data_IF_882893866539
#
_entry.id   IF_882893866539
#
_cell.length_a   1.000
_cell.length_b   1.000
_cell.length_c   1.000
_cell.angle_alpha   90.00
_cell.angle_beta   90.00
_cell.angle_gamma   90.00
#
_symmetry.space_group_name_H-M   'P 1'
#
loop_
_entity.id
_entity.type
_entity.pdbx_description
1 polymer ?
#
# COMPACT_ATOMS: atom_id res chain seq x y z
N UNK A 1 10.41 4.15 5.51
CA UNK A 1 10.10 6.29 4.71
C UNK A 1 11.61 6.75 3.98
N UNK A 2 12.35 6.81 4.98
CA UNK A 2 13.66 7.38 4.84
C UNK A 2 14.96 7.08 3.39
N UNK A 3 14.19 5.58 3.09
CA UNK A 3 15.15 5.06 2.26
C UNK A 3 14.19 5.46 0.81
N UNK A 4 12.80 5.64 1.19
CA UNK A 4 12.54 6.20 -0.45
C UNK A 4 12.04 7.60 -0.18
N UNK A 5 12.70 8.78 0.60
CA UNK A 5 12.60 9.68 1.24
C UNK A 5 10.85 10.32 0.99
N UNK A 6 10.12 9.44 1.01
CA UNK A 6 8.83 9.59 1.53
C UNK A 6 8.33 9.83 0.33
N UNK A 7 8.24 8.80 -0.59
CA UNK A 7 7.97 8.12 -2.18
C UNK A 7 6.31 8.52 -2.07
N UNK A 8 5.99 9.60 -3.16
CA UNK A 8 4.02 10.10 -3.14
C UNK A 8 3.63 10.69 -1.80
N UNK A 9 4.30 10.32 -0.29
CA UNK A 9 3.90 11.46 0.61
C UNK A 9 4.20 12.52 0.91
N UNK A 10 4.62 12.87 -0.25
CA UNK A 10 5.34 14.36 -0.56
C UNK A 10 5.54 15.28 0.52
N UNK A 11 6.50 14.20 1.33
CA UNK A 11 6.70 14.98 2.73
C UNK A 11 8.15 15.06 2.49
N UNK A 12 8.58 16.66 1.97
CA UNK A 12 9.88 17.06 2.26
C UNK A 12 10.42 16.59 3.69
N UNK A 13 11.43 16.09 3.66
CA UNK A 13 12.27 16.24 5.05
C UNK A 13 11.63 14.95 6.12
N UNK A 14 11.17 14.14 5.37
CA UNK A 14 10.63 12.83 6.60
C UNK A 14 10.98 12.22 7.22
N UNK A 15 12.57 12.43 7.60
CA UNK A 15 12.99 12.07 8.51
C UNK A 15 12.60 13.32 9.77
N UNK A 16 12.50 14.76 9.09
CA UNK A 16 12.59 15.30 10.68
C UNK A 16 10.83 15.34 10.97
N UNK A 17 9.86 15.35 9.46
CA UNK A 17 8.50 15.13 9.78
C UNK A 17 8.04 13.64 10.88
N UNK A 18 9.03 12.72 10.58
CA UNK A 18 8.56 11.47 11.99
C UNK A 18 8.94 12.13 13.58
N UNK A 19 10.19 12.77 13.52
CA UNK A 19 10.82 13.17 14.66
C UNK A 19 9.75 14.38 15.63
N UNK A 20 9.20 14.98 14.83
CA UNK A 20 8.15 16.30 15.03
C UNK A 20 6.94 15.30 15.59
N UNK A 21 6.40 14.53 14.93
CA UNK A 21 5.45 13.54 15.41
C UNK A 21 5.37 12.94 16.60
N UNK A 22 6.91 12.14 17.63
CA UNK A 22 7.70 11.92 18.10
C UNK A 22 7.91 13.14 19.29
N UNK A 23 8.27 14.44 18.52
CA UNK A 23 8.09 15.36 20.25
C UNK A 23 6.75 16.10 20.35
N UNK A 24 5.59 15.37 19.63
CA UNK A 24 4.34 16.21 19.90
C UNK A 24 3.39 14.84 20.60
N UNK A 25 4.28 13.81 21.61
CA UNK A 25 3.95 12.62 21.92
C UNK A 25 3.18 11.61 21.20
N UNK A 26 2.85 11.77 20.17
CA UNK A 26 2.93 10.68 18.78
C UNK A 26 3.83 9.85 18.98
N UNK A 27 3.43 8.56 18.17
CA UNK A 27 4.05 7.13 17.76
C UNK A 27 4.11 7.19 16.39
N UNK A 28 5.20 6.70 16.52
CA UNK A 28 5.60 5.86 14.84
C UNK A 28 6.44 4.40 14.92
N UNK A 29 5.48 3.80 14.41
CA UNK A 29 5.36 2.30 14.60
C UNK A 29 6.20 1.89 13.04
N UNK A 30 6.87 0.89 12.65
CA UNK A 30 7.59 0.53 11.51
C UNK A 30 7.28 -1.06 11.42
N UNK A 31 6.54 -1.37 10.59
CA UNK A 31 6.41 -2.89 10.22
C UNK A 31 7.50 -3.03 8.81
N UNK A 32 8.56 -3.72 8.82
CA UNK A 32 9.34 -3.92 7.65
C UNK A 32 10.20 -5.12 7.85
N UNK A 33 10.54 -6.08 7.28
CA UNK A 33 11.39 -7.44 7.43
C UNK A 33 12.75 -7.10 7.75
N UNK A 34 13.02 -5.83 7.32
CA UNK A 34 14.59 -5.76 7.71
C UNK A 34 14.74 -4.76 8.71
N UNK A 35 15.32 -4.33 9.40
CA UNK A 35 15.70 -2.82 10.54
C UNK A 35 16.29 -1.50 9.71
N UNK A 36 15.72 -0.97 8.67
CA UNK A 36 16.08 -0.10 7.90
C UNK A 36 16.47 1.41 8.44
N UNK A 37 16.53 2.12 8.25
CA UNK A 37 17.22 3.56 8.86
C UNK A 37 16.03 4.42 9.71
N UNK A 38 14.61 3.85 8.71
CA UNK A 38 13.59 4.26 9.53
C UNK A 38 13.18 4.09 10.51
N UNK A 39 13.01 1.95 10.71
CA UNK A 39 13.01 1.57 11.89
C UNK A 39 13.81 2.15 12.93
N UNK A 40 15.36 2.85 12.52
CA UNK A 40 16.19 2.92 13.55
C UNK A 40 15.94 4.70 14.40
N UNK A 41 14.89 5.22 14.00
CA UNK A 41 14.22 6.33 14.39
C UNK A 41 13.15 6.66 14.57
N UNK A 42 12.33 5.25 15.05
CA UNK A 42 11.11 4.97 14.99
C UNK A 42 10.84 4.54 16.84
N UNK A 43 9.54 4.30 17.11
CA UNK A 43 9.44 4.07 18.72
C UNK A 43 9.37 2.74 18.90
N UNK A 44 8.87 1.95 17.65
CA UNK A 44 8.62 0.73 17.73
C UNK A 44 8.73 0.34 16.28
N UNK A 45 9.43 -1.48 16.17
CA UNK A 45 10.05 -1.77 14.73
C UNK A 45 9.28 -3.38 14.82
N UNK A 46 8.67 -3.76 13.98
CA UNK A 46 8.04 -5.36 13.61
C UNK A 46 8.77 -5.60 12.71
N UNK A 47 9.36 -7.07 12.92
CA UNK A 47 9.84 -7.68 11.63
C UNK A 47 8.42 -8.66 11.15
N UNK A 48 8.27 -8.03 10.17
CA UNK A 48 7.24 -8.61 8.99
C UNK A 48 8.03 -10.03 8.23
N UNK A 49 7.27 -11.46 8.17
CA UNK A 49 7.62 -12.34 7.26
C UNK A 49 7.42 -11.89 5.78
N UNK A 50 8.64 -11.68 5.03
CA UNK A 50 8.47 -10.94 3.29
C UNK A 50 7.35 -11.38 2.60
N UNK A 51 6.93 -10.84 1.99
CA UNK A 51 5.58 -10.91 1.19
C UNK A 51 4.09 -10.70 2.13
N UNK A 52 4.02 -10.70 3.07
CA UNK A 52 2.92 -11.40 4.05
C UNK A 52 2.28 -10.17 4.89
N UNK A 53 2.91 -8.97 4.44
CA UNK A 53 1.71 -7.77 4.63
C UNK A 53 0.36 -8.05 4.64
N UNK A 54 -0.08 -8.44 3.49
CA UNK A 54 -1.14 -8.65 3.12
C UNK A 54 -2.58 -9.38 4.43
N UNK A 55 -1.27 -10.10 4.90
CA UNK A 55 -2.52 -11.09 5.93
C UNK A 55 -2.51 -9.89 7.35
N UNK A 56 -1.36 -9.23 7.43
CA UNK A 56 -1.06 -8.22 8.19
C UNK A 56 -2.29 -7.35 8.29
N UNK A 57 -2.35 -7.03 6.94
CA UNK A 57 -3.74 -5.92 6.82
C UNK A 57 -5.05 -6.23 7.21
N UNK A 58 -5.16 -7.67 6.40
CA UNK A 58 -6.67 -8.55 6.74
C UNK A 58 -6.76 -8.42 7.69
N UNK A 59 -5.83 -9.01 8.85
CA UNK A 59 -5.96 -9.23 10.40
C UNK A 59 -6.39 -7.89 10.65
N UNK A 60 -5.57 -6.92 10.68
CA UNK A 60 -6.03 -5.16 10.94
C UNK A 60 -7.19 -5.12 11.25
N UNK A 61 -8.11 -5.21 9.43
CA UNK A 61 -9.38 -4.98 9.11
C UNK A 61 -10.27 -6.05 9.75
N UNK A 62 -9.81 -7.08 9.79
CA UNK A 62 -10.97 -8.18 10.51
C UNK A 62 -11.00 -7.47 12.33
N UNK A 63 -9.65 -7.19 12.80
CA UNK A 63 -9.96 -6.89 14.15
C UNK A 63 -10.72 -5.33 14.87
N UNK A 64 -10.42 -4.45 13.52
CA UNK A 64 -11.23 -3.12 13.24
C UNK A 64 -13.00 -3.40 13.32
N UNK A 65 -13.36 -4.46 12.80
CA UNK A 65 -14.65 -4.95 12.26
C UNK A 65 -15.18 -5.79 14.15
N UNK A 66 -14.37 -6.27 14.20
CA UNK A 66 -14.34 -7.36 15.86
C UNK A 66 -14.43 -6.26 16.71
N UNK A 67 -13.70 -5.01 17.14
CA UNK A 67 -13.85 -4.37 18.20
C UNK A 67 -14.74 -2.43 17.97
N UNK A 68 -15.67 -3.10 16.68
CA UNK A 68 -16.26 -2.32 16.47
C UNK A 68 -15.81 -0.99 16.15
N UNK A 69 -14.49 -0.59 15.39
CA UNK A 69 -13.78 0.73 15.44
C UNK A 69 -13.62 1.58 14.15
N UNK A 70 -15.32 1.00 13.27
CA UNK A 70 -15.54 1.80 12.34
C UNK A 70 -16.29 3.14 12.98
N UNK A 71 -15.81 3.88 11.76
CA UNK A 71 -16.00 5.51 11.90
C UNK A 71 -16.38 6.10 10.58
N UNK A 72 -17.93 6.69 10.59
CA UNK A 72 -18.52 7.44 9.53
C UNK A 72 -17.53 8.14 9.51
N UNK A 73 -17.39 9.00 8.37
CA UNK A 73 -17.03 9.89 7.50
C UNK A 73 -17.79 10.84 6.60
N UNK A 74 -17.36 11.56 6.01
CA UNK A 74 -17.46 12.00 4.98
C UNK A 74 -16.82 11.55 3.14
N UNK A 75 -16.13 10.75 3.35
CA UNK A 75 -15.44 9.99 2.45
C UNK A 75 -16.14 8.86 2.63
N UNK A 76 -16.69 7.74 3.77
CA UNK A 76 -17.14 6.90 4.08
C UNK A 76 -18.48 6.98 3.64
N UNK A 77 -19.04 7.79 3.26
CA UNK A 77 -20.59 8.30 2.78
C UNK A 77 -20.63 8.10 1.39
N UNK A 78 -19.43 8.22 0.55
CA UNK A 78 -19.45 7.72 -0.97
C UNK A 78 -19.10 6.43 -1.15
N UNK A 79 -19.14 5.71 -0.36
CA UNK A 79 -18.91 4.25 -0.63
C UNK A 79 -20.21 3.50 -0.46
N UNK A 80 -21.02 3.16 -1.14
CA UNK A 80 -22.08 2.30 -0.99
C UNK A 80 -21.80 0.97 -0.49
N UNK A 81 -20.66 -0.13 -0.83
CA UNK A 81 -19.95 -1.02 -0.55
C UNK A 81 -19.61 -1.45 0.50
N UNK A 82 -19.41 -0.38 1.53
CA UNK A 82 -18.43 -0.26 2.59
C UNK A 82 -18.45 -1.54 4.02
N UNK A 83 -20.36 -2.11 3.69
CA UNK A 83 -20.75 -3.35 4.34
C UNK A 83 -19.96 -4.63 3.94
N UNK A 84 -20.20 -4.61 2.64
CA UNK A 84 -19.48 -6.33 2.57
C UNK A 84 -18.32 -6.30 2.81
N UNK A 85 -17.39 -5.17 2.96
CA UNK A 85 -15.90 -5.47 3.66
C UNK A 85 -15.74 -6.01 4.84
N UNK A 86 -16.07 -6.37 5.79
CA UNK A 86 -16.27 -7.17 7.05
C UNK A 86 -16.38 -8.51 6.57
N UNK A 87 -16.94 -9.36 5.40
CA UNK A 87 -16.98 -10.58 5.38
C UNK A 87 -15.77 -10.70 4.60
N UNK A 88 -15.02 -10.01 3.57
CA UNK A 88 -13.74 -10.39 2.89
C UNK A 88 -12.69 -10.40 4.05
N UNK A 89 -12.71 -9.88 5.62
CA UNK A 89 -11.64 -9.90 6.49
C UNK A 89 -12.65 -10.87 7.26
N UNK A 90 -13.06 -11.82 7.30
CA UNK A 90 -13.68 -12.13 8.30
C UNK A 90 -12.55 -13.63 8.88
N UNK A 91 -12.47 -14.35 7.92
CA UNK A 91 -11.25 -15.51 8.04
C UNK A 91 -9.98 -15.61 8.54
N UNK A 92 -9.20 -13.63 8.36
CA UNK A 92 -8.16 -13.36 8.75
C UNK A 92 -8.40 -12.92 9.86
N UNK A 93 -8.26 -13.47 11.39
CA UNK A 93 -8.14 -13.40 12.99
C UNK A 93 -6.56 -13.32 13.16
N UNK A 94 -6.63 -11.86 14.03
CA UNK A 94 -5.17 -12.23 14.63
C UNK A 94 -4.50 -13.67 15.18
N UNK A 95 -5.66 -14.29 15.50
CA UNK A 95 -4.39 -15.69 15.85
C UNK A 95 -3.99 -16.35 15.04
N UNK A 96 -5.32 -16.57 13.60
CA UNK A 96 -5.13 -17.18 12.59
C UNK A 96 -3.67 -16.98 11.46
N UNK A 97 -3.57 -15.84 11.91
CA UNK A 97 -2.60 -15.03 10.76
C UNK A 97 -1.13 -15.09 11.64
N UNK A 98 -0.72 -14.60 12.79
CA UNK A 98 0.15 -14.83 13.61
C UNK A 98 1.54 -15.40 13.11
N UNK A 99 1.02 -16.69 13.18
CA UNK A 99 1.71 -17.65 12.97
C UNK A 99 3.02 -17.67 11.41
N UNK A 100 1.51 -17.16 10.68
CA UNK A 100 2.45 -16.87 8.91
C UNK A 100 3.11 -15.72 9.19
N UNK A 101 3.12 -14.68 9.99
CA UNK A 101 3.49 -13.14 9.79
C UNK A 101 4.73 -12.90 10.39
N UNK A 102 5.12 -13.63 11.61
CA UNK A 102 6.06 -13.09 12.43
C UNK A 102 5.86 -12.07 13.50
N UNK A 103 4.66 -11.65 13.62
CA UNK A 103 3.80 -11.00 14.43
C UNK A 103 2.83 -11.44 15.25
N UNK A 104 2.88 -11.41 17.07
CA UNK A 104 2.41 -12.11 17.66
C UNK A 104 0.81 -11.17 17.14
N UNK A 105 -0.51 -12.21 18.10
CA UNK A 105 -1.71 -11.74 17.87
C UNK A 105 -1.84 -10.57 18.73
N UNK A 106 -1.64 -10.44 19.61
CA UNK A 106 -1.45 -9.60 20.94
C UNK A 106 -1.14 -8.47 20.43
N UNK A 107 0.18 -8.36 19.79
CA UNK A 107 0.77 -7.25 18.76
C UNK A 107 0.00 -6.67 17.95
N UNK A 108 -0.97 -7.28 16.99
CA UNK A 108 -1.77 -7.31 15.94
C UNK A 108 -3.18 -6.68 16.68
N UNK A 109 -3.47 -6.98 17.51
CA UNK A 109 -4.74 -6.64 18.34
C UNK A 109 -4.48 -5.31 18.86
N UNK A 110 -3.12 -4.81 20.14
CA UNK A 110 -2.67 -3.45 20.07
C UNK A 110 -2.71 -2.57 19.24
N UNK A 111 -1.91 -2.76 17.87
CA UNK A 111 -1.61 -1.89 16.92
C UNK A 111 -2.85 -1.40 16.58
N UNK A 112 -4.05 -2.39 16.23
CA UNK A 112 -5.50 -2.02 15.93
C UNK A 112 -5.94 -0.91 17.06
N UNK A 113 -5.67 -1.02 18.23
CA UNK A 113 -6.34 -0.49 19.58
C UNK A 113 -5.63 1.00 19.07
N UNK A 114 -4.23 0.83 19.17
CA UNK A 114 -3.45 2.17 19.14
C UNK A 114 -3.72 3.25 18.36
N UNK A 115 -3.93 2.44 16.75
CA UNK A 115 -3.82 3.47 15.72
C UNK A 115 -5.70 3.71 16.12
N UNK A 116 -6.54 2.89 16.04
CA UNK A 116 -8.73 3.86 16.23
C UNK A 116 -8.21 4.62 17.29
N UNK A 117 -7.78 4.29 18.81
CA UNK A 117 -8.22 5.03 19.72
C UNK A 117 -7.22 6.53 19.62
N UNK A 118 -5.81 6.24 18.94
CA UNK A 118 -5.07 8.09 18.69
C UNK A 118 -6.36 9.17 17.71
N UNK A 119 -6.17 9.95 18.38
CA UNK A 119 -6.54 11.28 18.60
C UNK A 119 -6.62 11.67 17.10
N UNK A 120 -5.15 11.68 16.04
CA UNK A 120 -4.93 11.19 14.83
C UNK A 120 -3.94 10.05 14.12
N UNK A 121 -4.41 9.90 13.27
CA UNK A 121 -3.64 8.60 12.80
C UNK A 121 -3.28 8.76 11.28
N UNK A 122 -2.60 8.13 10.72
CA UNK A 122 -2.06 7.39 9.13
C UNK A 122 -1.36 6.14 9.36
N UNK A 123 -2.53 5.22 8.54
CA UNK A 123 -1.11 4.02 7.84
C UNK A 123 -1.08 4.21 6.62
N UNK A 124 0.29 3.98 6.35
CA UNK A 124 0.96 3.90 5.03
C UNK A 124 1.72 2.87 4.62
N UNK A 125 2.04 2.86 3.34
CA UNK A 125 2.75 1.90 2.61
C UNK A 125 2.94 2.19 1.32
N UNK A 126 4.71 1.77 0.45
CA UNK A 126 4.79 2.26 -0.26
C UNK A 126 5.66 1.50 -1.22
N UNK A 127 6.82 1.13 -1.52
CA UNK A 127 7.47 0.38 -2.27
C UNK A 127 7.50 -1.20 -2.09
N UNK A 128 7.61 -1.39 -0.59
CA UNK A 128 7.67 -2.50 -0.31
C UNK A 128 6.54 -3.19 -0.08
N UNK A 129 5.72 -2.51 -0.09
CA UNK A 129 4.14 -3.02 -0.29
C UNK A 129 3.46 -3.41 -1.98
N UNK A 130 4.05 -2.35 -2.59
CA UNK A 130 3.73 -2.08 -3.89
C UNK A 130 4.39 -3.70 -5.01
N UNK A 131 5.96 -3.51 -4.74
CA UNK A 131 6.40 -4.51 -5.80
C UNK A 131 5.95 -6.25 -5.26
N UNK A 132 5.12 -6.52 -4.36
CA UNK A 132 5.44 -8.01 -4.20
C UNK A 132 4.03 -8.79 -4.95
N UNK A 133 3.32 -9.24 -4.60
CA UNK A 133 2.58 -10.60 -5.51
C UNK A 133 1.28 -9.94 -5.40
N UNK A 134 0.83 -9.67 -3.98
CA UNK A 134 -0.19 -9.16 -3.66
C UNK A 134 -0.15 -7.44 -3.41
N UNK A 135 0.75 -6.85 -4.55
CA UNK A 135 0.74 -5.38 -3.92
C UNK A 135 -0.19 -4.81 -3.87
N UNK A 136 -1.06 -4.44 -5.34
CA UNK A 136 -1.99 -3.79 -5.42
C UNK A 136 -3.42 -3.89 -3.99
N UNK A 137 -3.76 -4.96 -3.58
CA UNK A 137 -4.52 -5.29 -2.95
C UNK A 137 -4.07 -5.05 -1.36
N UNK A 138 -2.63 -5.19 -1.21
CA UNK A 138 -2.07 -4.28 -0.08
C UNK A 138 -2.15 -3.14 0.06
N UNK A 139 -1.86 -1.90 -1.36
CA UNK A 139 -2.31 -0.88 -1.10
C UNK A 139 -3.52 -0.48 -1.16
N UNK A 140 -5.19 -1.42 -1.88
CA UNK A 140 -6.07 -1.14 -1.87
C UNK A 140 -6.90 -1.22 -0.07
N UNK A 141 -6.36 -2.01 0.89
CA UNK A 141 -6.57 -2.48 2.08
C UNK A 141 -5.73 -1.27 2.87
N UNK A 142 -4.19 -0.34 2.36
CA UNK A 142 -3.77 0.84 3.21
C UNK A 142 -5.00 1.48 3.44
N UNK A 143 -5.44 1.77 1.80
CA UNK A 143 -6.21 3.16 1.34
C UNK A 143 -7.58 2.98 2.66
N UNK A 144 -8.25 1.11 2.88
CA UNK A 144 -9.34 1.12 3.20
C UNK A 144 -9.17 1.01 4.59
N UNK A 145 -8.33 0.73 5.30
CA UNK A 145 -8.13 0.84 6.63
C UNK A 145 -8.23 2.35 7.25
N UNK A 146 -7.69 3.32 6.07
CA UNK A 146 -7.88 4.47 6.48
C UNK A 146 -9.12 4.88 6.13
N UNK A 147 -9.93 4.43 5.21
CA UNK A 147 -10.96 4.72 4.90
C UNK A 147 -12.39 4.45 6.07
N UNK A 148 -12.35 3.39 6.36
CA UNK A 148 -13.61 2.56 7.38
C UNK A 148 -12.92 2.82 9.16
N UNK A 149 -12.05 3.31 9.06
CA UNK A 149 -11.41 4.49 10.20
C UNK A 149 -11.51 5.60 10.73
N UNK A 150 -12.15 6.43 9.23
CA UNK A 150 -12.39 7.78 9.49
C UNK A 150 -11.15 8.77 9.22
N UNK A 151 -9.87 8.46 8.70
CA UNK A 151 -8.31 8.93 8.77
C UNK A 151 -8.18 9.26 7.15
N UNK A 152 -9.65 9.08 5.99
CA UNK A 152 -9.02 9.93 4.97
C UNK A 152 -9.70 11.48 4.80
N UNK A 153 -8.81 12.13 4.18
CA UNK A 153 -9.01 13.74 4.02
C UNK A 153 -9.61 14.63 5.58
N UNK A 154 -8.79 14.38 6.42
CA UNK A 154 -8.57 14.58 7.79
C UNK A 154 -7.35 14.88 7.91
N UNK A 155 -7.44 16.01 9.23
CA UNK A 155 -5.94 16.48 9.72
C UNK A 155 -5.68 15.43 10.43
N UNK A 156 -4.06 14.78 9.91
CA UNK A 156 -3.76 14.09 11.34
C UNK A 156 -3.69 12.72 10.19
N UNK A 157 -4.66 12.28 9.27
CA UNK A 157 -4.74 10.99 8.39
C UNK A 157 -4.08 11.57 7.23
N UNK A 158 -4.76 10.74 6.34
CA UNK A 158 -4.04 10.55 4.70
C UNK A 158 -5.01 11.25 3.97
N UNK A 159 -4.27 12.31 3.46
CA UNK A 159 -4.68 13.57 2.81
C UNK A 159 -4.29 13.74 1.19
N UNK A 160 -5.04 13.94 0.67
CA UNK A 160 -4.75 14.33 -0.81
C UNK A 160 -4.12 16.25 -0.63
N UNK A 161 -3.30 16.26 -1.88
CA UNK A 161 -3.30 17.82 -2.19
C UNK A 161 -3.93 18.06 -3.14
N UNK A 162 -4.22 19.21 -3.11
CA UNK A 162 -4.98 20.01 -4.40
C UNK A 162 -3.92 20.07 -5.62
N UNK A 163 -3.86 19.21 -6.50
CA UNK A 163 -3.42 19.04 -7.67
C UNK A 163 -3.57 20.47 -8.30
N UNK A 164 -1.85 20.55 -9.02
CA UNK A 164 -2.23 22.18 -10.03
C UNK A 164 -2.66 21.82 -11.69
N UNK A 165 -3.11 20.53 -11.85
CA UNK A 165 -3.59 20.10 -12.71
C UNK A 165 -5.16 18.87 -12.20
N UNK A 166 -6.14 19.48 -12.11
CA UNK A 166 -7.46 18.30 -12.17
C UNK A 166 -6.98 17.34 -13.44
N UNK A 167 -6.81 16.03 -12.93
CA UNK A 167 -6.75 15.16 -13.93
C UNK A 167 -7.37 14.24 -13.24
N UNK A 168 -8.91 14.08 -11.92
CA UNK A 168 -9.64 13.30 -11.34
C UNK A 168 -10.38 13.24 -12.25
N UNK A 169 -11.04 14.59 -12.87
CA UNK A 169 -12.05 14.70 -13.86
C UNK A 169 -11.63 13.98 -15.14
N UNK A 170 -10.97 13.89 -15.63
CA UNK A 170 -10.28 13.08 -16.95
C UNK A 170 -9.69 11.52 -16.99
N UNK A 171 -9.86 10.70 -15.49
CA UNK A 171 -9.55 9.69 -15.65
C UNK A 171 -10.48 9.04 -14.92
N UNK A 172 -10.19 7.52 -15.91
CA UNK A 172 -11.67 6.58 -15.54
C UNK A 172 -11.08 5.46 -14.42
N UNK A 173 -11.97 4.60 -13.60
CA UNK A 173 -11.85 3.58 -13.30
C UNK A 173 -10.47 2.24 -13.60
N UNK A 174 -10.28 2.94 -14.82
CA UNK A 174 -9.13 1.93 -14.99
C UNK A 174 -9.61 0.62 -15.76
N UNK A 175 -8.56 0.13 -16.55
CA UNK A 175 -8.69 -1.45 -17.00
C UNK A 175 -7.99 -2.39 -16.75
N UNK A 176 -8.52 -3.77 -16.65
CA UNK A 176 -7.17 -4.95 -16.70
C UNK A 176 -7.46 -5.58 -17.69
N UNK A 177 -6.35 -5.88 -18.64
CA UNK A 177 -6.42 -6.79 -19.34
C UNK A 177 -7.25 -6.59 -21.02
N UNK A 178 -7.32 -5.43 -20.81
CA UNK A 178 -7.79 -5.11 -22.37
C UNK A 178 -7.41 -5.81 -23.57
N UNK A 179 -5.46 -6.17 -23.85
CA UNK A 179 -4.96 -6.07 -24.30
C UNK A 179 -3.49 -7.29 -23.48
N UNK A 180 -3.25 -7.97 -23.98
CA UNK A 180 -2.21 -9.44 -23.43
C UNK A 180 -0.92 -9.24 -24.05
N UNK A 181 0.23 -9.16 -23.24
CA UNK A 181 1.69 -9.34 -23.80
C UNK A 181 1.64 -10.67 -24.94
N UNK A 182 2.17 -10.79 -25.78
CA UNK A 182 2.26 -11.70 -26.98
C UNK A 182 2.65 -13.01 -26.49
N UNK A 183 4.01 -12.79 -25.60
CA UNK A 183 4.41 -14.33 -25.33
C UNK A 183 4.02 -15.02 -24.31
N UNK A 184 4.26 -14.23 -23.29
CA UNK A 184 3.26 -14.86 -22.11
C UNK A 184 1.62 -14.42 -21.64
N UNK A 185 1.02 -13.75 -22.27
CA UNK A 185 -0.11 -13.36 -22.54
C UNK A 185 -0.37 -12.89 -21.18
N UNK A 186 0.39 -12.07 -20.21
CA UNK A 186 0.61 -11.41 -19.51
C UNK A 186 -0.59 -10.02 -19.54
N UNK A 187 -1.57 -9.78 -18.46
CA UNK A 187 -2.82 -8.16 -18.70
C UNK A 187 -2.15 -7.42 -19.18
N UNK A 188 -2.52 -5.79 -19.81
CA UNK A 188 -2.36 -4.68 -19.59
C UNK A 188 -3.25 -4.08 -18.47
N UNK A 189 -2.58 -2.95 -17.81
CA UNK A 189 -3.22 -2.19 -17.47
C UNK A 189 -3.30 -0.25 -17.23
N UNK A 190 -4.24 -0.27 -18.12
CA UNK A 190 -4.65 1.36 -18.02
C UNK A 190 -3.88 1.68 -19.58
N UNK A 191 -3.51 0.58 -20.35
CA UNK A 191 -2.45 0.36 -21.58
C UNK A 191 -1.25 0.31 -21.51
N UNK A 192 -0.23 0.21 -20.46
CA UNK A 192 0.80 -0.94 -19.93
C UNK A 192 0.80 -1.67 -19.60
N UNK A 193 2.13 -2.62 -20.51
CA UNK A 193 2.32 -3.94 -20.13
C UNK A 193 3.41 -3.89 -18.97
N UNK A 194 3.61 -5.24 -18.42
CA UNK A 194 4.46 -4.98 -17.19
C UNK A 194 5.48 -5.30 -17.76
N UNK A 195 6.78 -4.60 -17.60
CA UNK A 195 7.92 -4.95 -17.75
C UNK A 195 8.97 -5.81 -17.83
N UNK A 196 8.56 -6.95 -16.79
CA UNK A 196 9.21 -8.43 -17.01
C UNK A 196 8.79 -8.86 -18.43
N UNK A 197 8.17 -8.34 -19.05
CA UNK A 197 7.90 -9.05 -20.67
C UNK A 197 8.57 -8.09 -21.65
N UNK A 198 9.10 -7.52 -21.06
CA UNK A 198 9.98 -6.21 -22.15
C UNK A 198 11.05 -6.66 -23.28
N UNK A 199 11.48 -7.75 -22.24
CA UNK A 199 12.63 -8.73 -23.31
C UNK A 199 12.05 -9.68 -23.85
N UNK A 200 11.16 -10.75 -23.38
CA UNK A 200 10.79 -11.65 -24.31
C UNK A 200 9.81 -11.25 -25.51
N UNK A 201 9.37 -10.20 -25.00
CA UNK A 201 8.00 -9.56 -26.80
C UNK A 201 9.37 -8.86 -27.46
N UNK A 202 10.66 -8.24 -27.31
CA UNK A 202 11.18 -8.06 -28.16
C UNK A 202 12.43 -9.34 -28.93
N UNK A 203 12.64 -10.36 -27.98
CA UNK A 203 13.54 -11.28 -28.39
C UNK A 203 12.87 -12.29 -28.85
N UNK A 204 11.86 -12.49 -28.84
CA UNK A 204 10.93 -13.71 -29.23
C UNK A 204 10.61 -13.97 -31.19
N UNK A 205 10.51 -14.61 -31.95
CA UNK A 205 10.78 -13.96 -33.05
C UNK A 205 8.57 -13.76 -33.66
N UNK A 206 8.34 -13.35 -34.23
CA UNK A 206 6.89 -13.61 -34.61
C UNK A 206 5.82 -12.44 -34.94
N UNK A 207 4.71 -12.62 -35.58
CA UNK A 207 3.59 -11.59 -35.40
C UNK A 207 3.39 -10.31 -34.51
N UNK A 208 3.47 -9.41 -34.81
CA UNK A 208 3.70 -8.42 -33.35
C UNK A 208 5.20 -8.27 -32.75
N UNK A 209 5.87 -8.70 -32.92
CA UNK A 209 7.34 -8.38 -32.11
C UNK A 209 7.60 -7.13 -32.51
N UNK A 210 8.22 -6.95 -31.09
CA UNK A 210 8.75 -5.55 -30.75
C UNK A 210 9.85 -5.33 -31.40
N UNK A 211 10.44 -4.11 -32.37
CA UNK A 211 11.50 -4.08 -33.22
C UNK A 211 12.00 -2.91 -32.98
N UNK A 212 11.45 -1.91 -32.41
CA UNK A 212 12.12 -0.74 -31.84
C UNK A 212 11.29 -0.36 -30.71
N UNK A 213 12.57 0.26 -29.70
CA UNK A 213 12.82 0.59 -28.27
C UNK A 213 12.85 2.17 -28.56
N UNK A 214 12.45 3.09 -27.36
CA UNK A 214 12.72 4.66 -26.96
C UNK A 214 12.87 4.31 -25.55
N UNK A 215 14.16 4.57 -25.07
CA UNK A 215 14.04 4.68 -23.45
C UNK A 215 14.59 6.19 -23.52
N UNK A 216 13.75 7.11 -22.80
CA UNK A 216 13.70 8.48 -21.78
C UNK A 216 14.46 8.20 -20.96
N UNK A 217 15.51 8.81 -20.46
CA UNK A 217 16.15 8.82 -19.13
C UNK A 217 16.03 7.70 -18.23
N UNK A 218 15.59 6.23 -18.52
CA UNK A 218 15.64 5.23 -17.82
C UNK A 218 17.39 4.33 -18.31
N UNK A 219 17.27 3.39 -17.28
CA UNK A 219 18.40 1.92 -17.15
C UNK A 219 17.65 0.95 -16.91
N UNK A 220 17.14 0.62 -17.99
CA UNK A 220 16.24 -0.85 -18.35
C UNK A 220 17.17 -1.88 -17.33
N UNK A 221 18.62 -1.78 -17.95
CA UNK A 221 19.75 -3.20 -17.67
C UNK A 221 19.36 -3.12 -16.22
N UNK A 222 19.15 -1.88 -14.80
CA UNK A 222 19.24 -2.07 -13.91
C UNK A 222 17.96 -2.20 -13.14
N UNK A 223 17.02 -1.41 -13.78
CA UNK A 223 15.17 -1.32 -13.82
C UNK A 223 14.55 -2.01 -13.69
N UNK A 224 14.68 -3.06 -14.16
CA UNK A 224 13.81 -4.32 -15.32
C UNK A 224 14.36 -5.75 -14.66
N UNK A 225 13.30 -6.18 -14.13
CA UNK A 225 13.71 -7.70 -13.97
C UNK A 225 12.90 -8.53 -15.43
N UNK A 226 13.60 -10.01 -15.48
CA UNK A 226 13.89 -10.86 -16.02
C UNK A 226 12.99 -11.41 -16.10
#
# INVERSE_FOLDING_TARGET
PLASNGSIMTAANVRQKLKDIRKRDGKVVVIDPRRTETADIADEHHFIRPGTDILLLLAMLNEIYAQGFIKESQASALSDELTQVKDLAKGYTPDNVAPLIGITSEEIKRLVKEYCEAPSAVLYGRMGVSVQEFGLLSQYLIMLINLVTGRIDVEGGLMFPDPAVDIVNSSGPGYLGKRKTRVRQLPDFNGDFPVVAMSEEMLTPGEGQIKGFINIAGNPVLSTPN
#
